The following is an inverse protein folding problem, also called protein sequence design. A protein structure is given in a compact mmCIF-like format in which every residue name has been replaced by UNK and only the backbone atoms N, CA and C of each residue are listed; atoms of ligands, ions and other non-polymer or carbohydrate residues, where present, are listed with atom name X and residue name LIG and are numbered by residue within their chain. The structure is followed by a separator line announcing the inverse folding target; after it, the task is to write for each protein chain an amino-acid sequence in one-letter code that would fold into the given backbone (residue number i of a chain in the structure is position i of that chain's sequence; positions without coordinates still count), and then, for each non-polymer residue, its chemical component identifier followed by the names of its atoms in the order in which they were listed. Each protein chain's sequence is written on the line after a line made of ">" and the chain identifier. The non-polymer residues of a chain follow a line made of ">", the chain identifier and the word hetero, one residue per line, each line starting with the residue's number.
data_IF_374739095756
#
_entry.id   IF_374739095756
#
_cell.length_a   1.000
_cell.length_b   1.000
_cell.length_c   1.000
_cell.angle_alpha   90.00
_cell.angle_beta   90.00
_cell.angle_gamma   90.00
#
_symmetry.space_group_name_H-M   'P 1'
#
loop_
_entity.id
_entity.type
_entity.pdbx_description
1 polymer ?
#
# COMPACT_ATOMS: atom_id res chain seq x y z
N UNK A 1 2.66 -24.59 36.35
CA UNK A 1 1.83 -24.71 35.63
C UNK A 1 1.09 -23.06 35.34
N UNK A 2 1.99 -22.05 34.53
CA UNK A 2 1.64 -21.14 34.45
C UNK A 2 0.59 -20.64 32.92
N UNK A 3 -0.19 -20.23 33.10
CA UNK A 3 -1.44 -20.12 31.76
C UNK A 3 -0.78 -19.51 30.84
N UNK A 4 -1.33 -19.96 29.40
CA UNK A 4 -1.29 -19.59 27.94
C UNK A 4 -1.34 -17.88 28.27
N UNK A 5 -0.69 -17.41 28.00
CA UNK A 5 -0.95 -15.91 27.48
C UNK A 5 -1.46 -15.96 25.67
N UNK A 6 -2.69 -15.18 26.01
CA UNK A 6 -3.46 -15.44 24.52
C UNK A 6 -2.76 -14.01 24.13
N UNK A 7 -1.58 -14.22 23.01
CA UNK A 7 -1.01 -12.96 22.30
C UNK A 7 -2.30 -12.45 21.36
N UNK A 8 -3.35 -12.16 21.52
CA UNK A 8 -4.04 -11.16 20.77
C UNK A 8 -3.36 -9.42 20.51
N UNK A 9 -2.73 -9.14 19.46
CA UNK A 9 -2.10 -8.05 19.08
C UNK A 9 -3.49 -6.64 19.02
N UNK A 10 -3.00 -5.93 20.13
CA UNK A 10 -3.39 -4.39 19.95
C UNK A 10 -2.75 -3.35 19.45
N UNK A 11 -2.80 -3.21 18.40
CA UNK A 11 -2.04 -1.76 18.22
C UNK A 11 -2.59 -0.69 18.79
N UNK A 12 -2.76 -0.01 19.97
CA UNK A 12 -3.39 1.40 20.51
C UNK A 12 -2.86 2.03 20.55
N UNK A 13 -2.74 2.71 19.60
CA UNK A 13 -2.46 4.16 19.06
C UNK A 13 -3.09 5.04 19.77
N UNK A 14 -3.04 5.43 20.93
CA UNK A 14 -3.65 6.56 21.71
C UNK A 14 -3.44 8.13 21.25
N UNK A 15 -4.35 8.22 20.52
CA UNK A 15 -4.22 9.52 19.34
C UNK A 15 -5.47 9.90 20.96
N UNK A 16 -5.24 10.99 21.08
CA UNK A 16 -6.24 12.28 21.98
C UNK A 16 -6.94 12.90 20.98
N UNK A 17 -7.11 13.37 19.83
CA UNK A 17 -7.52 13.68 18.42
C UNK A 17 -7.35 13.31 16.94
N UNK A 18 -8.36 13.32 16.75
CA UNK A 18 -7.88 12.75 14.91
C UNK A 18 -8.73 13.73 14.63
N UNK A 19 -8.67 14.80 13.32
CA UNK A 19 -9.38 16.06 13.08
C UNK A 19 -9.21 15.35 11.20
N UNK A 20 -10.39 14.62 10.85
CA UNK A 20 -10.22 14.48 9.46
C UNK A 20 -10.64 15.64 8.95
N UNK A 21 -10.18 16.44 8.10
CA UNK A 21 -11.14 17.59 6.89
C UNK A 21 -11.33 16.79 5.47
N UNK A 22 -13.11 16.91 5.31
CA UNK A 22 -13.55 16.35 4.45
C UNK A 22 -14.31 17.34 3.34
N UNK A 23 -14.33 16.90 1.95
CA UNK A 23 -15.39 17.47 1.35
C UNK A 23 -16.46 16.76 0.41
N UNK A 24 -17.53 18.10 0.22
CA UNK A 24 -18.49 16.50 -0.50
C UNK A 24 -18.67 16.10 -1.56
N UNK A 25 -18.68 15.41 -1.91
CA UNK A 25 -19.23 14.44 -3.28
C UNK A 25 -20.45 14.34 -3.72
N UNK A 26 -21.48 15.21 -3.75
CA UNK A 26 -22.58 15.91 -4.04
C UNK A 26 -22.90 15.14 -5.35
N UNK A 27 -22.15 15.12 -6.62
CA UNK A 27 -22.77 14.38 -7.72
C UNK A 27 -22.29 12.76 -7.77
N UNK A 28 -22.44 11.91 -6.41
CA UNK A 28 -21.64 10.86 -6.71
C UNK A 28 -20.20 10.43 -7.12
N UNK A 29 -19.82 9.32 -7.15
CA UNK A 29 -18.69 9.09 -7.37
C UNK A 29 -18.99 7.85 -9.14
N UNK A 30 -17.29 7.70 -9.48
CA UNK A 30 -17.02 6.38 -10.24
C UNK A 30 -16.22 5.97 -9.62
N UNK A 31 -16.45 4.56 -9.61
CA UNK A 31 -15.64 3.65 -9.06
C UNK A 31 -15.43 2.16 -9.05
N UNK A 32 -14.41 1.70 -8.74
CA UNK A 32 -14.44 0.41 -9.31
C UNK A 32 -13.07 -0.25 -9.79
N UNK A 33 -13.00 -1.65 -10.16
CA UNK A 33 -11.78 -2.38 -10.46
C UNK A 33 -11.79 -3.40 -12.11
N UNK A 34 -10.93 -3.02 -12.49
CA UNK A 34 -10.02 -3.49 -13.75
C UNK A 34 -9.16 -4.48 -13.68
N UNK A 35 -9.52 -5.77 -13.92
CA UNK A 35 -8.89 -6.72 -14.31
C UNK A 35 -7.54 -7.23 -15.26
N UNK A 36 -6.42 -7.71 -15.35
CA UNK A 36 -5.84 -8.26 -16.04
C UNK A 36 -4.81 -9.18 -15.65
N UNK A 37 -5.23 -10.50 -16.99
CA UNK A 37 -4.28 -11.86 -16.64
C UNK A 37 -2.98 -11.59 -16.76
N UNK A 38 -1.78 -12.15 -16.52
CA UNK A 38 -0.15 -12.12 -16.60
C UNK A 38 0.19 -11.61 -18.01
N UNK A 39 -0.34 -12.24 -18.98
CA UNK A 39 -0.24 -11.98 -20.40
C UNK A 39 -0.32 -10.50 -20.73
N UNK A 40 -0.72 -9.65 -19.91
CA UNK A 40 -2.11 -8.40 -20.13
C UNK A 40 -0.37 -7.52 -19.20
N UNK A 41 0.28 -7.69 -18.22
CA UNK A 41 0.91 -7.33 -17.34
C UNK A 41 1.50 -6.50 -17.80
N UNK A 42 2.75 -6.44 -18.41
CA UNK A 42 3.27 -4.83 -18.97
C UNK A 42 2.37 -3.77 -19.71
N UNK A 43 1.45 -4.22 -20.62
CA UNK A 43 0.50 -3.12 -21.22
C UNK A 43 -0.05 -2.68 -20.01
N UNK A 44 -0.81 -3.71 -19.10
CA UNK A 44 -1.39 -2.90 -18.13
C UNK A 44 -0.67 -1.86 -17.18
N UNK A 45 0.56 -2.21 -16.77
CA UNK A 45 1.55 -1.64 -16.30
C UNK A 45 2.20 -0.03 -17.15
N UNK A 46 2.31 -0.16 -18.10
CA UNK A 46 2.09 0.94 -18.85
C UNK A 46 1.37 2.04 -18.94
N UNK A 47 0.12 1.16 -19.26
CA UNK A 47 -1.44 2.12 -18.87
C UNK A 47 -1.42 3.07 -17.42
N UNK A 48 -0.76 1.76 -16.74
CA UNK A 48 -0.66 2.54 -15.15
C UNK A 48 0.62 3.66 -15.01
N UNK A 49 1.30 3.89 -15.53
CA UNK A 49 2.50 4.40 -15.42
C UNK A 49 1.86 5.70 -15.94
N UNK A 50 1.26 5.58 -17.30
CA UNK A 50 1.07 6.72 -17.79
C UNK A 50 -0.12 7.98 -17.24
N UNK A 51 -0.97 6.98 -16.49
CA UNK A 51 -2.34 7.66 -15.44
C UNK A 51 -0.90 8.03 -14.29
N UNK A 52 -0.17 7.76 -13.93
CA UNK A 52 0.42 8.08 -12.45
C UNK A 52 1.02 9.23 -13.17
N UNK A 53 1.75 9.46 -14.10
CA UNK A 53 2.85 10.47 -14.64
C UNK A 53 2.14 11.62 -15.59
N UNK A 54 0.87 11.27 -15.85
CA UNK A 54 -0.49 12.05 -16.83
C UNK A 54 -1.11 12.37 -15.44
N UNK A 55 -2.14 11.96 -15.77
CA UNK A 55 -3.82 11.98 -15.12
C UNK A 55 -3.81 12.31 -13.55
N UNK A 56 -2.58 12.01 -12.84
CA UNK A 56 -2.95 12.16 -11.40
C UNK A 56 -2.35 13.23 -10.65
N UNK A 57 -1.28 13.92 -11.94
CA UNK A 57 -0.72 14.77 -11.79
C UNK A 57 -1.52 16.23 -11.20
N UNK A 58 -2.44 16.19 -11.98
CA UNK A 58 -3.04 17.42 -11.98
C UNK A 58 -4.73 17.04 -11.23
N UNK A 59 -4.88 15.85 -11.30
CA UNK A 59 -6.87 15.32 -10.96
C UNK A 59 -6.65 15.14 -9.48
N UNK A 60 -7.19 15.79 -9.16
CA UNK A 60 -7.38 15.45 -7.38
C UNK A 60 -8.19 15.08 -6.63
N UNK A 61 -8.79 14.55 -7.70
CA UNK A 61 -10.39 13.92 -7.59
C UNK A 61 -10.30 12.15 -8.34
N UNK A 62 -9.11 11.73 -8.45
CA UNK A 62 -8.79 10.50 -9.16
C UNK A 62 -7.61 10.15 -8.63
N UNK A 63 -8.19 8.61 -8.05
CA UNK A 63 -7.22 7.57 -7.63
C UNK A 63 -7.24 6.49 -7.90
N UNK A 64 -5.76 6.14 -8.74
CA UNK A 64 -5.88 4.35 -9.42
C UNK A 64 -4.49 4.02 -8.98
N UNK A 65 -5.01 2.20 -8.21
CA UNK A 65 -3.79 1.97 -7.39
C UNK A 65 -3.95 0.38 -8.37
N UNK A 66 -2.96 0.08 -7.75
CA UNK A 66 -2.65 -1.39 -8.71
C UNK A 66 -2.50 -2.24 -7.59
N UNK A 67 -2.85 -3.42 -7.94
CA UNK A 67 -2.98 -4.69 -6.88
C UNK A 67 -2.85 -5.51 -7.66
N UNK A 68 -1.40 -6.32 -7.42
CA UNK A 68 -1.25 -7.63 -7.42
C UNK A 68 -1.43 -8.78 -7.31
N UNK A 69 -1.61 -10.47 -7.20
CA UNK A 69 -2.37 -11.16 -6.56
C UNK A 69 -1.79 -12.31 -6.85
N UNK A 70 -1.20 -13.24 -5.73
CA UNK A 70 -0.44 -14.75 -5.72
C UNK A 70 -1.60 -15.30 -4.72
N UNK A 71 -2.19 -16.15 -5.14
CA UNK A 71 -2.69 -17.73 -4.37
C UNK A 71 -2.76 -19.09 -4.38
N UNK A 72 -1.57 -19.31 -4.56
CA UNK A 72 -1.36 -20.90 -4.64
C UNK A 72 -2.52 -21.89 -4.56
N UNK A 73 -3.15 -21.80 -3.40
CA UNK A 73 -4.23 -22.95 -3.21
C UNK A 73 -5.49 -22.78 -4.24
N UNK A 74 -5.32 -22.19 -5.06
CA UNK A 74 -6.57 -21.76 -5.87
C UNK A 74 -6.29 -21.57 -7.30
N UNK A 75 -4.97 -21.80 -7.46
CA UNK A 75 -3.73 -21.18 -8.55
C UNK A 75 -4.32 -20.04 -9.16
N UNK A 76 -4.18 -19.13 -8.46
CA UNK A 76 -5.28 -17.60 -8.83
C UNK A 76 -3.26 -16.79 -8.43
N UNK A 77 -3.39 -15.82 -9.99
CA UNK A 77 -2.64 -14.80 -10.36
C UNK A 77 -3.03 -13.92 -10.55
N UNK A 78 -3.23 -12.55 -10.62
CA UNK A 78 -4.12 -11.27 -11.02
C UNK A 78 -3.30 -10.15 -10.65
N UNK A 79 -3.66 -8.95 -12.06
CA UNK A 79 -3.37 -7.70 -12.03
C UNK A 79 -4.81 -6.80 -11.76
N UNK A 80 -5.28 -5.91 -10.73
CA UNK A 80 -6.44 -5.57 -10.75
C UNK A 80 -6.05 -3.94 -10.38
N UNK A 81 -6.32 -3.28 -11.21
CA UNK A 81 -6.23 -1.59 -10.96
C UNK A 81 -7.52 -1.37 -10.30
N UNK A 82 -8.18 -0.54 -9.07
CA UNK A 82 -8.40 0.31 -8.57
C UNK A 82 -8.98 1.37 -8.67
N UNK A 83 -9.96 2.05 -9.35
CA UNK A 83 -10.04 3.24 -9.80
C UNK A 83 -11.42 4.04 -9.16
N UNK A 84 -10.93 5.13 -8.91
CA UNK A 84 -11.74 5.94 -7.93
C UNK A 84 -11.86 7.40 -8.33
N UNK A 85 -13.08 8.03 -8.89
CA UNK A 85 -12.71 9.37 -9.31
C UNK A 85 -14.31 10.39 -8.32
N UNK A 86 -14.63 11.19 -8.21
CA UNK A 86 -15.39 12.22 -8.33
C UNK A 86 -15.83 13.23 -8.83
N UNK A 87 -15.47 12.77 -10.18
CA UNK A 87 -15.28 13.30 -11.45
C UNK A 87 -16.75 12.62 -12.47
N UNK A 88 -17.71 12.97 -12.07
CA UNK A 88 -18.53 12.05 -12.56
C UNK A 88 -19.40 12.86 -14.09
N UNK A 89 -19.01 14.06 -14.43
CA UNK A 89 -19.61 14.19 -15.27
C UNK A 89 -18.66 14.04 -16.88
N UNK A 90 -19.13 12.92 -17.29
CA UNK A 90 -18.53 12.31 -18.73
C UNK A 90 -19.94 11.54 -19.20
N UNK A 91 -19.95 11.74 -20.53
CA UNK A 91 -21.21 10.93 -21.04
C UNK A 91 -20.67 9.32 -21.99
N UNK A 92 -19.19 9.58 -21.91
CA UNK A 92 -18.68 8.12 -22.27
C UNK A 92 -19.29 7.13 -21.02
N UNK A 93 -18.70 5.85 -21.66
CA UNK A 93 -18.94 4.52 -20.49
C UNK A 93 -17.88 4.92 -19.39
N UNK A 94 -16.83 5.46 -19.53
CA UNK A 94 -15.79 5.82 -18.51
C UNK A 94 -14.91 6.97 -18.78
N UNK A 95 -14.71 7.08 -17.70
CA UNK A 95 -13.75 8.74 -17.66
C UNK A 95 -12.31 8.58 -18.55
N UNK A 96 -12.53 9.31 -19.40
CA UNK A 96 -11.14 9.67 -20.51
C UNK A 96 -10.16 9.37 -19.97
N UNK A 97 -9.53 9.70 -18.58
CA UNK A 97 -8.73 9.25 -18.05
C UNK A 97 -8.08 7.58 -17.20
N UNK A 98 -9.25 7.19 -17.57
CA UNK A 98 -9.29 5.64 -17.17
C UNK A 98 -9.07 4.59 -18.79
N UNK A 99 -8.94 5.87 -20.10
CA UNK A 99 -9.29 5.26 -21.71
C UNK A 99 -7.47 4.12 -21.57
N UNK A 100 -6.79 4.59 -21.28
CA UNK A 100 -5.54 3.64 -22.10
C UNK A 100 -5.73 2.21 -21.03
N UNK A 101 -6.14 2.17 -19.60
CA UNK A 101 -6.34 0.79 -19.19
C UNK A 101 -7.40 0.09 -20.17
N UNK A 102 -8.74 0.91 -20.28
CA UNK A 102 -9.90 0.02 -21.50
C UNK A 102 -9.05 -0.28 -22.91
N UNK A 103 -8.37 0.33 -22.67
CA UNK A 103 -7.97 -0.56 -24.84
C UNK A 103 -6.89 -1.13 -24.54
N UNK A 104 -6.30 -1.55 -23.15
CA UNK A 104 -5.70 -2.85 -23.34
C UNK A 104 -6.61 -4.45 -23.54
N UNK A 105 -7.59 -4.25 -23.30
CA UNK A 105 -8.77 -5.14 -23.10
C UNK A 105 -8.74 -5.94 -22.12
N UNK A 106 -9.49 -5.59 -20.92
CA UNK A 106 -9.25 -6.25 -19.62
C UNK A 106 -10.06 -7.82 -19.71
N UNK A 107 -9.81 -8.25 -19.18
CA UNK A 107 -10.61 -9.69 -18.70
C UNK A 107 -12.22 -9.75 -17.79
N UNK A 108 -11.92 -8.67 -16.95
CA UNK A 108 -13.15 -8.04 -16.80
C UNK A 108 -13.07 -6.58 -15.94
N UNK A 109 -14.18 -6.07 -15.82
CA UNK A 109 -14.32 -4.45 -14.68
C UNK A 109 -15.70 -4.50 -14.32
N UNK A 110 -15.77 -3.99 -13.23
CA UNK A 110 -17.08 -3.98 -12.17
C UNK A 110 -17.05 -2.49 -12.08
N UNK A 111 -16.86 -1.55 -12.70
CA UNK A 111 -16.90 0.09 -12.87
C UNK A 111 -18.14 0.30 -12.48
N UNK A 112 -18.49 1.06 -11.73
CA UNK A 112 -20.18 1.78 -12.13
C UNK A 112 -20.06 3.41 -11.27
N UNK A 113 -21.37 3.76 -11.60
CA UNK A 113 -21.43 5.17 -11.30
C UNK A 113 -22.13 4.85 -9.84
N UNK A 114 -21.99 5.31 -7.98
CA UNK A 114 -22.30 5.18 -7.57
C UNK A 114 -22.13 6.72 -6.34
N UNK A 115 -22.69 6.38 -5.43
CA UNK A 115 -22.56 7.29 -3.93
C UNK A 115 -21.20 6.56 -3.25
N UNK A 116 -20.73 7.82 -2.44
CA UNK A 116 -19.64 7.10 -1.52
C UNK A 116 -20.46 6.46 -0.79
N UNK A 117 -21.33 6.91 0.25
CA UNK A 117 -22.42 6.04 1.20
C UNK A 117 -22.80 4.69 0.36
N UNK A 118 -23.25 4.33 -0.28
CA UNK A 118 -23.25 2.91 -0.68
C UNK A 118 -21.88 2.17 -0.90
N UNK A 119 -21.45 2.89 -1.71
CA UNK A 119 -19.40 2.12 -1.42
C UNK A 119 -19.18 1.64 -0.18
N UNK A 120 -18.87 2.53 0.73
CA UNK A 120 -18.69 2.41 2.03
C UNK A 120 -19.53 1.41 2.86
N UNK A 121 -20.89 0.73 2.75
CA UNK A 121 -21.62 0.77 3.02
C UNK A 121 -22.00 -1.03 2.75
N UNK A 122 -20.76 -1.38 1.95
CA UNK A 122 -20.54 -2.74 1.14
C UNK A 122 -19.92 -3.34 1.97
N UNK A 123 -20.58 -4.55 2.71
CA UNK A 123 -19.82 -5.69 3.68
C UNK A 123 -18.64 -6.01 3.39
N UNK A 124 -17.64 -5.72 5.06
CA UNK A 124 -16.67 -6.31 4.88
C UNK A 124 -16.92 -8.23 4.90
N UNK A 125 -16.22 -8.84 3.79
CA UNK A 125 -16.85 -10.35 3.92
C UNK A 125 -15.78 -10.85 4.90
N UNK A 126 -16.39 -11.72 5.53
CA UNK A 126 -15.51 -12.56 6.76
C UNK A 126 -14.07 -13.49 6.25
N UNK A 127 -14.21 -13.62 4.83
CA UNK A 127 -12.66 -13.78 4.30
C UNK A 127 -11.74 -12.68 4.29
N UNK A 128 -12.24 -11.46 4.34
CA UNK A 128 -11.46 -9.94 4.38
C UNK A 128 -11.38 -9.95 6.17
N UNK A 129 -11.75 -10.18 6.68
CA UNK A 129 -11.45 -9.92 8.26
C UNK A 129 -10.62 -11.50 8.71
N UNK A 130 -10.76 -12.68 8.24
CA UNK A 130 -9.92 -13.67 8.20
C UNK A 130 -8.76 -13.43 8.01
N UNK A 131 -8.06 -12.49 7.30
CA UNK A 131 -6.51 -11.86 7.14
C UNK A 131 -6.08 -11.23 8.42
N UNK A 132 -7.08 -10.77 9.23
CA UNK A 132 -6.44 -9.98 10.54
C UNK A 132 -6.48 -11.19 11.39
N UNK A 133 -7.00 -12.15 11.68
CA UNK A 133 -6.48 -12.97 12.70
C UNK A 133 -5.43 -14.26 12.28
N UNK A 134 -4.78 -14.03 10.97
CA UNK A 134 -4.29 -14.75 10.58
C UNK A 134 -2.28 -14.31 10.87
N UNK A 135 -1.74 -15.14 10.57
CA UNK A 135 0.18 -14.31 9.97
C UNK A 135 0.06 -14.05 9.20
N UNK A 136 1.43 -12.93 9.46
CA UNK A 136 1.19 -11.53 8.61
C UNK A 136 2.67 -10.92 8.22
N UNK A 137 2.97 -11.23 7.22
CA UNK A 137 3.97 -10.71 6.65
C UNK A 137 3.88 -8.98 6.39
N UNK A 138 5.08 -8.38 6.27
CA UNK A 138 4.69 -6.41 5.53
C UNK A 138 6.11 -6.02 5.43
N UNK A 139 5.79 -5.16 3.96
CA UNK A 139 6.99 -4.71 3.64
C UNK A 139 6.65 -3.53 2.47
N UNK A 140 7.66 -2.33 2.59
CA UNK A 140 7.17 -1.10 1.79
C UNK A 140 8.37 -1.03 0.92
N UNK A 141 8.11 -0.44 -0.06
CA UNK A 141 9.61 0.15 -0.81
C UNK A 141 8.91 1.40 -1.68
N UNK A 142 9.35 2.71 -1.44
CA UNK A 142 8.68 3.60 -2.22
C UNK A 142 9.61 3.72 -3.07
N UNK A 143 9.48 4.32 -4.22
CA UNK A 143 9.78 4.44 -5.65
C UNK A 143 9.18 5.77 -6.64
N UNK A 144 10.23 5.88 -7.11
CA UNK A 144 9.49 7.29 -8.58
C UNK A 144 8.62 6.23 -9.16
N UNK A 145 8.22 7.17 -10.25
CA UNK A 145 7.28 6.42 -11.33
C UNK A 145 8.45 6.25 -12.19
N UNK A 146 8.52 4.67 -12.52
CA UNK A 146 8.96 4.20 -13.78
C UNK A 146 8.87 2.87 -14.24
N UNK A 147 8.64 3.06 -15.94
CA UNK A 147 7.75 2.09 -16.57
C UNK A 147 8.30 0.97 -16.41
N UNK A 148 9.50 1.09 -16.68
CA UNK A 148 10.56 -0.30 -16.87
C UNK A 148 10.72 -0.91 -15.56
N UNK A 149 10.84 -0.11 -13.95
CA UNK A 149 11.12 -0.75 -12.62
C UNK A 149 9.62 -1.19 -12.30
N UNK A 150 8.73 -0.49 -13.27
CA UNK A 150 7.17 -1.35 -12.59
C UNK A 150 7.04 -2.61 -13.22
N UNK A 151 7.30 -3.28 -14.40
CA UNK A 151 7.45 -4.23 -15.60
C UNK A 151 8.56 -5.17 -14.66
N UNK A 152 10.36 -4.81 -14.03
CA UNK A 152 10.79 -5.88 -13.83
C UNK A 152 10.53 -5.82 -12.23
N UNK A 153 9.82 -5.44 -11.58
CA UNK A 153 9.26 -5.52 -9.84
C UNK A 153 8.10 -6.70 -10.42
N UNK A 154 7.30 -6.27 -11.08
CA UNK A 154 6.27 -7.27 -11.06
C UNK A 154 6.19 -8.30 -11.68
N UNK A 155 6.93 -8.73 -12.85
CA UNK A 155 7.82 -9.97 -13.10
C UNK A 155 8.70 -10.44 -11.87
N UNK A 156 9.27 -10.10 -10.94
CA UNK A 156 9.78 -10.10 -9.56
C UNK A 156 9.35 -10.76 -8.68
N UNK A 157 7.73 -9.89 -8.48
CA UNK A 157 7.02 -10.62 -7.87
C UNK A 157 6.35 -11.73 -8.15
N UNK A 158 5.74 -11.93 -9.40
CA UNK A 158 5.02 -13.45 -9.93
C UNK A 158 6.14 -14.23 -10.12
N UNK A 159 7.23 -14.15 -10.75
CA UNK A 159 7.90 -15.56 -10.58
C UNK A 159 8.73 -15.92 -8.98
N UNK A 160 8.74 -15.26 -8.32
CA UNK A 160 9.67 -14.89 -6.92
C UNK A 160 8.33 -16.06 -5.97
N UNK A 161 6.87 -15.84 -5.97
CA UNK A 161 5.89 -15.95 -5.25
C UNK A 161 5.57 -17.84 -6.23
N UNK A 162 5.48 -17.56 -7.52
CA UNK A 162 5.59 -19.23 -8.14
C UNK A 162 5.66 -20.29 -7.57
N UNK A 163 6.69 -20.16 -6.99
CA UNK A 163 7.05 -21.57 -5.78
C UNK A 163 7.09 -21.65 -4.91
N UNK A 164 5.63 -20.74 -3.92
CA UNK A 164 5.66 -20.55 -2.67
C UNK A 164 4.55 -22.15 -2.70
N UNK A 165 5.28 -22.93 -1.46
CA UNK A 165 4.57 -23.94 -1.09
C UNK A 165 3.92 -23.90 0.50
N UNK A 166 3.86 -22.83 0.86
CA UNK A 166 3.74 -22.57 2.23
C UNK A 166 1.66 -22.59 2.44
N UNK A 167 1.52 -23.00 3.34
CA UNK A 167 -0.24 -23.46 3.98
C UNK A 167 -0.61 -22.11 3.75
N UNK A 168 -1.80 -22.13 2.96
CA UNK A 168 -2.45 -21.17 2.75
C UNK A 168 -2.12 -19.52 2.32
N UNK A 169 -0.90 -19.72 2.13
CA UNK A 169 -0.40 -18.59 1.08
C UNK A 169 -1.38 -17.73 0.82
N UNK A 170 -1.48 -16.36 1.09
CA UNK A 170 -1.93 -15.00 0.01
C UNK A 170 -0.81 -14.00 -0.14
N UNK A 171 -0.23 -13.66 -1.05
CA UNK A 171 0.77 -12.78 -1.79
C UNK A 171 -0.21 -11.60 -2.48
N UNK A 172 -0.31 -10.53 -1.41
CA UNK A 172 -0.86 -9.15 -2.24
C UNK A 172 0.45 -8.25 -2.20
N UNK A 173 0.96 -7.39 -3.35
CA UNK A 173 1.08 -6.15 -3.58
C UNK A 173 0.76 -5.17 -3.81
N UNK A 174 0.74 -4.02 -3.24
CA UNK A 174 -0.11 -3.35 -3.75
C UNK A 174 0.74 -1.92 -4.07
N UNK A 175 0.39 -1.11 -5.02
CA UNK A 175 1.20 -0.27 -5.75
C UNK A 175 0.13 0.88 -5.64
N UNK A 176 0.47 2.30 -5.05
CA UNK A 176 0.05 3.43 -4.68
C UNK A 176 0.79 4.34 -4.79
N UNK A 177 0.16 5.46 -5.83
CA UNK A 177 0.90 6.27 -5.76
C UNK A 177 0.39 7.92 -4.95
N UNK A 178 1.32 8.40 -4.85
CA UNK A 178 0.97 9.99 -3.91
C UNK A 178 0.74 10.62 -5.25
N UNK A 179 0.24 11.40 -4.72
CA UNK A 179 -0.13 12.50 -5.93
C UNK A 179 0.88 13.41 -5.79
N UNK A 180 1.26 14.59 -6.48
CA UNK A 180 1.85 15.77 -6.22
C UNK A 180 0.43 16.73 -5.78
N UNK A 181 -0.54 16.88 -6.10
CA UNK A 181 -1.47 17.53 -5.19
C UNK A 181 -1.96 17.22 -4.01
N UNK A 182 -1.58 15.46 -3.52
CA UNK A 182 -2.11 15.23 -2.05
C UNK A 182 -0.37 15.63 -1.35
N UNK A 183 0.67 15.58 -1.95
CA UNK A 183 2.06 16.30 -1.54
C UNK A 183 1.97 17.92 -1.13
N UNK A 184 1.11 18.60 -2.22
CA UNK A 184 1.27 19.94 -1.83
C UNK A 184 0.46 20.28 -0.88
N UNK A 185 -0.79 19.47 -0.63
CA UNK A 185 -1.50 19.90 0.02
C UNK A 185 -1.49 19.50 1.97
N UNK A 186 -0.64 18.57 2.11
CA UNK A 186 0.07 18.10 2.70
C UNK A 186 1.23 19.27 3.80
N UNK A 187 1.87 19.43 2.72
CA UNK A 187 2.70 20.01 2.94
C UNK A 187 2.20 21.69 3.32
N UNK A 188 1.26 22.25 2.51
CA UNK A 188 0.45 23.50 3.11
C UNK A 188 -0.79 23.37 4.64
N UNK A 189 -0.31 21.91 4.81
CA UNK A 189 -1.33 21.68 6.14
C UNK A 189 -0.30 21.34 7.45
N UNK A 190 1.07 21.70 6.78
CA UNK A 190 2.20 21.32 7.81
C UNK A 190 3.06 20.14 7.80
N UNK A 191 2.72 19.34 6.57
CA UNK A 191 3.61 18.30 5.91
C UNK A 191 3.53 16.96 6.67
N UNK A 192 3.79 16.43 6.71
CA UNK A 192 3.75 14.65 7.43
C UNK A 192 5.32 14.18 8.17
N UNK A 193 5.62 14.04 9.44
CA UNK A 193 6.90 13.34 9.50
C UNK A 193 7.92 12.81 9.37
N UNK A 194 6.88 12.12 8.39
CA UNK A 194 8.00 11.39 7.88
C UNK A 194 7.93 11.56 5.91
N UNK A 195 7.95 12.85 5.54
CA UNK A 195 8.14 13.52 4.72
C UNK A 195 7.08 13.10 4.05
N UNK A 196 6.39 13.86 2.42
CA UNK A 196 5.53 13.45 1.72
C UNK A 196 6.06 13.77 0.26
N UNK A 197 6.59 13.15 -0.64
CA UNK A 197 7.01 13.46 -1.72
C UNK A 197 6.04 12.57 -2.63
N UNK A 198 5.94 12.99 -4.22
CA UNK A 198 5.12 12.09 -4.92
C UNK A 198 5.98 10.94 -5.39
N UNK A 199 5.46 9.58 -5.11
CA UNK A 199 6.02 8.44 -4.87
C UNK A 199 5.10 7.14 -5.04
N UNK A 200 5.41 6.30 -6.23
CA UNK A 200 4.72 5.05 -5.51
C UNK A 200 5.01 4.02 -4.38
N UNK A 201 4.23 4.03 -3.47
CA UNK A 201 4.39 3.40 -2.46
C UNK A 201 3.64 1.49 -2.93
N UNK A 202 4.96 0.44 -3.04
CA UNK A 202 4.99 -0.43 -3.45
C UNK A 202 4.58 -1.22 -2.22
N UNK A 203 3.55 -1.84 -1.15
CA UNK A 203 3.70 -2.39 -0.33
C UNK A 203 3.12 -4.26 -0.49
N UNK A 204 4.16 -4.64 0.11
CA UNK A 204 4.06 -6.02 0.19
C UNK A 204 3.10 -6.55 1.55
N UNK A 205 2.36 -7.17 1.41
CA UNK A 205 1.24 -8.16 2.88
C UNK A 205 1.22 -9.20 2.19
N UNK A 206 1.58 -10.27 3.33
CA UNK A 206 1.78 -11.92 2.85
C UNK A 206 1.02 -12.21 4.17
N UNK A 207 0.03 -13.56 4.34
CA UNK A 207 -0.18 -14.09 5.20
C UNK A 207 -0.18 -15.64 4.68
N UNK A 208 -0.42 -16.03 6.29
CA UNK A 208 -0.14 -17.73 5.85
C UNK A 208 -0.87 -18.48 6.99
N UNK A 209 -1.14 -19.90 6.98
CA UNK A 209 -1.66 -20.84 8.17
C UNK A 209 -0.81 -21.11 9.14
N UNK A 210 0.12 -21.51 8.95
CA UNK A 210 1.06 -22.39 9.97
C UNK A 210 2.01 -22.25 10.99
N UNK A 211 2.19 -21.78 12.12
CA UNK A 211 3.45 -21.59 12.44
C UNK A 211 5.03 -21.59 12.23
N UNK A 212 4.90 -23.22 11.62
CA UNK A 212 6.27 -23.62 11.53
C UNK A 212 6.95 -22.93 10.32
N UNK A 213 5.65 -22.59 9.48
CA UNK A 213 5.97 -22.00 8.04
C UNK A 213 6.65 -20.08 8.68
N UNK A 214 6.60 -19.68 9.74
CA UNK A 214 6.81 -18.34 10.13
C UNK A 214 8.67 -17.59 9.40
N UNK A 215 9.44 -18.37 9.65
CA UNK A 215 10.66 -18.23 9.14
C UNK A 215 10.67 -18.27 7.70
N UNK A 216 10.04 -19.23 7.00
CA UNK A 216 10.35 -19.40 5.63
C UNK A 216 9.25 -18.44 5.13
N UNK A 217 8.47 -18.12 5.63
CA UNK A 217 7.69 -16.58 4.99
C UNK A 217 8.16 -15.23 5.31
N UNK A 218 8.65 -15.31 6.09
CA UNK A 218 9.49 -13.98 6.58
C UNK A 218 10.86 -13.87 5.90
N UNK A 219 11.76 -14.76 5.62
CA UNK A 219 12.80 -14.68 4.38
C UNK A 219 12.38 -14.64 3.35
N UNK A 220 11.19 -15.68 2.79
CA UNK A 220 10.85 -14.52 1.38
C UNK A 220 10.53 -13.55 0.94
N UNK A 221 9.79 -12.99 2.17
CA UNK A 221 9.22 -11.66 1.77
C UNK A 221 10.25 -10.79 1.89
N UNK A 222 11.72 -11.09 2.80
CA UNK A 222 12.39 -10.32 2.87
C UNK A 222 13.55 -10.50 1.47
N UNK A 223 13.94 -11.59 0.95
CA UNK A 223 14.62 -12.04 0.06
C UNK A 223 13.49 -10.93 -1.26
N UNK A 224 12.37 -10.88 -1.75
CA UNK A 224 11.99 -10.56 -2.74
C UNK A 224 11.89 -8.69 -2.51
N UNK A 225 11.61 -8.57 -1.28
CA UNK A 225 11.65 -6.42 -0.93
C UNK A 225 13.73 -6.53 -1.19
N UNK A 226 14.40 -7.09 -0.81
CA UNK A 226 15.76 -6.98 -1.48
C UNK A 226 15.93 -7.13 -3.09
N UNK A 227 15.71 -7.81 -3.74
CA UNK A 227 15.54 -8.05 -5.01
C UNK A 227 14.82 -6.50 -5.56
N UNK A 228 14.02 -6.12 -5.13
CA UNK A 228 12.95 -5.42 -5.64
C UNK A 228 13.79 -3.66 -5.22
N UNK A 229 14.45 -3.54 -3.82
CA UNK A 229 14.84 -2.59 -4.01
C UNK A 229 16.17 -2.19 -4.47
N UNK A 230 17.05 -3.79 -4.86
CA UNK A 230 18.36 -3.70 -5.97
C UNK A 230 17.64 -3.02 -7.23
N UNK A 231 16.68 -3.43 -7.48
CA UNK A 231 16.14 -3.00 -9.25
C UNK A 231 15.49 -1.50 -9.40
N UNK A 232 14.82 -1.17 -7.91
CA UNK A 232 14.43 0.05 -8.01
C UNK A 232 16.07 1.17 -7.65
N UNK A 233 16.59 0.83 -6.92
CA UNK A 233 18.23 1.30 -6.90
C UNK A 233 19.23 1.25 -8.32
N UNK A 234 19.41 0.26 -9.00
CA UNK A 234 19.77 0.24 -10.33
C UNK A 234 19.37 1.62 -11.42
N UNK A 235 18.00 1.79 -11.03
CA UNK A 235 17.47 2.85 -11.86
C UNK A 235 17.40 4.18 -11.13
N UNK A 236 18.22 4.77 -10.07
CA UNK A 236 17.93 5.97 -9.05
C UNK A 236 16.37 6.58 -9.12
N UNK A 237 15.56 4.84 -9.02
CA UNK A 237 13.85 5.14 -8.46
C UNK A 237 13.83 5.30 -7.42
N UNK A 238 14.75 4.78 -6.16
CA UNK A 238 14.35 4.32 -4.82
C UNK A 238 14.65 5.62 -4.05
N UNK A 239 13.22 5.41 -3.24
CA UNK A 239 13.11 6.47 -2.15
C UNK A 239 13.95 6.40 -0.68
N UNK A 240 14.14 7.61 -0.34
CA UNK A 240 15.09 7.18 0.71
C UNK A 240 13.78 6.93 2.04
N UNK A 241 13.48 7.10 2.12
CA UNK A 241 11.78 7.33 3.01
C UNK A 241 11.29 5.71 2.79
N UNK A 242 11.11 5.51 3.69
CA UNK A 242 9.95 4.11 4.26
C UNK A 242 8.85 4.52 5.11
N UNK A 243 7.47 3.88 4.48
CA UNK A 243 6.25 4.44 5.38
C UNK A 243 6.05 3.14 7.13
N UNK A 244 5.81 4.15 8.06
CA UNK A 244 5.91 3.06 9.29
C UNK A 244 4.56 2.22 9.09
N UNK A 245 3.12 2.73 8.67
CA UNK A 245 2.35 1.61 8.48
C UNK A 245 2.33 0.80 7.58
N UNK A 246 3.15 0.41 7.07
CA UNK A 246 3.60 -0.96 6.05
C UNK A 246 4.93 -1.28 6.14
N UNK A 247 5.91 -1.04 6.75
CA UNK A 247 7.13 -1.30 6.41
C UNK A 247 6.86 -2.37 7.56
N UNK A 248 8.10 -3.64 7.42
CA UNK A 248 8.35 -4.91 7.64
C UNK A 248 8.91 -4.33 9.16
N UNK A 249 8.59 -5.35 10.31
CA UNK A 249 8.89 -5.04 11.30
C UNK A 249 10.09 -5.19 11.94
N UNK A 250 11.57 -5.22 10.57
CA UNK A 250 13.01 -5.47 10.85
C UNK A 250 13.34 -4.17 10.39
N UNK A 251 12.36 -3.38 9.79
CA UNK A 251 13.26 -2.28 8.99
C UNK A 251 13.64 -0.90 9.89
N UNK A 252 14.55 -0.66 9.71
CA UNK A 252 15.24 0.78 10.34
C UNK A 252 14.03 2.07 9.84
N UNK A 253 12.61 2.17 10.38
CA UNK A 253 11.92 3.34 9.32
C UNK A 253 12.24 4.72 10.06
N UNK A 254 12.37 4.65 11.26
CA UNK A 254 12.75 6.24 12.25
C UNK A 254 13.78 6.73 11.83
N UNK A 255 14.73 6.18 10.68
CA UNK A 255 16.05 7.00 10.80
C UNK A 255 15.87 7.42 8.95
N UNK A 256 14.81 6.39 8.59
CA UNK A 256 14.51 7.33 6.61
C UNK A 256 13.47 8.31 6.94
N UNK A 257 13.29 8.82 8.02
CA UNK A 257 12.13 10.14 7.83
C UNK A 257 13.13 11.58 8.09
N UNK A 258 14.88 11.09 8.55
CA UNK A 258 15.87 12.41 8.24
C UNK A 258 16.53 13.15 9.75
N UNK A 259 17.20 13.33 9.82
CA UNK A 259 17.85 13.78 11.03
C UNK A 259 16.98 14.90 11.43
N UNK A 260 16.56 16.17 10.87
CA UNK A 260 15.65 16.77 11.24
C UNK A 260 14.05 16.51 11.73
N UNK A 261 13.48 15.36 11.29
CA UNK A 261 12.19 15.23 11.77
C UNK A 261 12.54 14.01 12.95
N UNK A 262 13.42 13.54 12.74
CA UNK A 262 13.77 12.56 14.33
C UNK A 262 13.69 13.51 15.47
N UNK A 263 14.57 14.36 15.17
CA UNK A 263 14.70 15.38 16.10
C UNK A 263 13.90 16.12 16.85
N UNK A 264 12.84 16.59 15.61
CA UNK A 264 11.03 16.62 15.93
C UNK A 264 10.66 15.86 16.61
N UNK A 265 10.66 14.73 16.59
CA UNK A 265 10.01 13.33 17.14
C UNK A 265 10.18 13.64 18.42
N UNK A 266 11.55 13.29 18.40
CA UNK A 266 12.38 13.33 20.32
C UNK A 266 11.85 14.42 20.96
N UNK A 267 12.01 16.00 20.09
CA UNK A 267 11.46 16.77 21.00
C UNK A 267 10.08 16.62 21.72
N UNK A 268 9.12 16.24 20.87
CA UNK A 268 7.66 15.66 20.96
C UNK A 268 7.30 15.30 22.32
N UNK A 269 8.25 13.71 22.08
CA UNK A 269 8.27 13.08 23.16
C UNK A 269 8.73 13.63 24.59
N UNK A 270 10.03 13.85 24.46
CA UNK A 270 10.32 14.23 25.78
C UNK A 270 8.85 15.60 26.27
N UNK A 271 8.17 16.09 25.37
CA UNK A 271 7.18 17.31 26.16
C UNK A 271 6.31 17.16 26.55
N UNK A 272 5.46 15.73 25.76
CA UNK A 272 4.34 15.03 26.03
C UNK A 272 4.09 13.46 26.51
N UNK A 273 6.04 12.65 26.59
CA UNK A 273 5.92 11.58 27.06
C UNK A 273 7.43 11.26 28.21
N UNK A 274 7.38 12.13 28.76
CA UNK A 274 8.47 12.45 29.96
C UNK A 274 9.49 11.08 30.27
N UNK A 275 8.63 10.28 30.46
CA UNK A 275 8.71 8.92 30.90
C UNK A 275 9.16 7.93 30.10
N UNK A 276 8.99 7.81 28.73
CA UNK A 276 8.75 6.98 28.13
C UNK A 276 8.24 6.06 28.22
N UNK A 277 6.53 6.47 28.52
CA UNK A 277 5.67 5.12 28.74
C UNK A 277 5.21 4.52 27.35
N UNK A 278 5.12 5.37 26.10
CA UNK A 278 5.16 4.79 24.89
C UNK A 278 6.00 3.94 23.92
N UNK A 279 7.57 4.43 24.64
CA UNK A 279 8.79 3.75 24.38
C UNK A 279 8.60 2.76 24.70
N UNK A 280 8.12 2.50 26.14
CA UNK A 280 8.28 1.18 27.02
C UNK A 280 7.85 0.04 27.24
N UNK A 281 6.35 0.49 27.62
CA UNK A 281 5.04 -0.06 27.57
C UNK A 281 4.27 -0.46 26.77
N UNK A 282 4.41 -0.08 25.11
CA UNK A 282 3.94 -0.56 24.29
C UNK A 282 4.48 -1.53 23.84
N UNK A 283 3.82 -2.76 23.21
CA UNK A 283 4.93 -3.78 22.57
C UNK A 283 4.75 -3.44 21.18
N UNK A 284 5.95 -4.21 20.33
CA UNK A 284 5.93 -3.54 19.25
C UNK A 284 6.22 -2.21 18.73
N UNK A 285 6.15 -1.69 17.26
CA UNK A 285 6.23 -0.64 16.97
C UNK A 285 7.27 0.34 16.50
N UNK A 286 7.86 1.27 15.86
CA UNK A 286 9.15 1.91 15.97
C UNK A 286 9.25 2.55 16.73
N UNK A 287 10.18 2.35 17.65
CA UNK A 287 10.60 3.32 18.60
C UNK A 287 11.51 4.99 18.17
N UNK A 288 11.43 5.18 18.87
CA UNK A 288 12.57 6.46 18.74
C UNK A 288 14.09 6.63 19.23
N UNK A 289 14.24 5.28 19.93
CA UNK A 289 15.61 5.08 21.20
C UNK A 289 15.42 6.46 22.21
N UNK A 290 16.13 5.71 23.16
CA UNK A 290 16.46 7.17 24.23
C UNK A 290 17.02 8.46 23.75
#
# INVERSE_FOLDING_TARGET
>A
MRGKVDNQWREVIYTKRVDTKTFPLTNGIFSGTISYNLSQADAALDAFCEIQTGALLDDSQLMVTCMEMVIPAINLTTIDLNSFTGKVNFTSSYPTALQHLIDVGPIATNFSRNTLTAEASKAVTPEFLAVYTQRIGRGIINVKADQELYKEVSELFFSHYASSTLADHIIGFSWNPVTPHAVQESNRKGGNTGGCQPVAALNLRTSWGNADDDAAALHMDADFLAKATELARKRDALMPNQWMNNAAETADVISTYGEENVKKMKAVSQKYDKEGTFQHLVPGGYKLGA
#
